data_IF_709543717466
#
_entry.id   IF_709543717466
#
_cell.length_a   1.000
_cell.length_b   1.000
_cell.length_c   1.000
_cell.angle_alpha   90.00
_cell.angle_beta   90.00
_cell.angle_gamma   90.00
#
_symmetry.space_group_name_H-M   'P 1'
#
loop_
_entity.id
_entity.type
_entity.pdbx_description
1 polymer ?
#
# COMPACT_ATOMS: atom_id res chain seq x y z
N UNK A 1 2.00 2.17 1.67
CA UNK A 1 2.24 0.90 1.44
C UNK A 1 1.38 0.63 2.58
N UNK A 2 0.43 -0.48 2.69
CA UNK A 2 -0.41 -1.01 4.07
C UNK A 2 0.25 -2.14 4.12
N UNK A 3 1.22 -2.67 5.25
CA UNK A 3 2.02 -3.74 6.06
C UNK A 3 1.08 -4.69 6.87
N UNK A 4 0.82 -6.13 6.87
CA UNK A 4 -0.04 -6.35 7.56
C UNK A 4 -0.34 -5.76 9.27
N UNK A 5 0.95 -5.53 9.49
CA UNK A 5 0.39 -5.09 11.04
C UNK A 5 -0.07 -3.60 11.07
N UNK A 6 -0.16 -3.10 9.81
CA UNK A 6 -1.13 -1.93 10.30
C UNK A 6 -2.85 -2.10 9.57
N UNK A 7 -2.94 -3.05 8.68
CA UNK A 7 -4.51 -3.58 8.82
C UNK A 7 -4.78 -4.25 9.97
N UNK A 8 -3.90 -5.24 10.71
CA UNK A 8 -4.43 -5.51 12.32
C UNK A 8 -4.82 -3.62 13.14
N UNK A 9 -4.19 -3.34 13.34
CA UNK A 9 -4.42 -1.62 14.11
C UNK A 9 -5.59 -1.15 13.64
N UNK A 10 -5.92 -1.33 12.18
CA UNK A 10 -7.04 -0.53 11.35
C UNK A 10 -7.99 -1.50 11.99
N UNK A 11 -8.24 -2.65 11.76
CA UNK A 11 -9.13 -3.80 12.26
C UNK A 11 -9.67 -3.22 14.05
N UNK A 12 -8.77 -3.33 14.38
CA UNK A 12 -8.51 -3.05 16.14
C UNK A 12 -9.88 -1.67 16.10
N UNK A 13 -9.09 -0.62 15.69
CA UNK A 13 -9.71 0.90 15.63
C UNK A 13 -11.21 0.79 14.93
N UNK A 14 -11.24 -0.43 13.98
CA UNK A 14 -12.73 -0.32 13.53
C UNK A 14 -13.49 -1.35 14.39
N UNK A 15 -13.55 -2.12 15.03
CA UNK A 15 -13.88 -2.63 15.99
C UNK A 15 -14.16 -2.67 17.32
N UNK A 16 -13.33 -0.90 17.76
CA UNK A 16 -13.76 -0.20 19.04
C UNK A 16 -14.94 0.65 18.24
N UNK A 17 -14.72 1.04 16.91
CA UNK A 17 -15.86 2.10 16.66
C UNK A 17 -14.74 3.81 16.51
N UNK A 18 -13.39 3.42 16.60
CA UNK A 18 -12.72 4.62 16.61
C UNK A 18 -11.84 4.93 15.64
N UNK A 19 -12.00 4.24 14.30
CA UNK A 19 -11.18 4.18 13.18
C UNK A 19 -12.14 5.22 12.63
N UNK A 20 -11.59 6.92 12.53
CA UNK A 20 -12.94 8.10 12.34
C UNK A 20 -12.62 8.59 10.42
N UNK A 21 -11.53 7.13 9.95
CA UNK A 21 -11.11 7.49 8.46
C UNK A 21 -11.54 5.90 7.94
N UNK A 22 -12.28 6.30 6.35
CA UNK A 22 -11.97 5.63 5.36
C UNK A 22 -10.80 4.90 5.04
N UNK A 23 -10.18 4.04 5.21
CA UNK A 23 -8.89 3.27 4.64
C UNK A 23 -9.19 2.46 3.58
N UNK A 24 -8.06 2.21 2.29
CA UNK A 24 -8.19 1.89 0.99
C UNK A 24 -6.43 1.31 0.96
N UNK A 25 -6.45 0.04 2.10
CA UNK A 25 -5.09 -0.67 1.88
C UNK A 25 -4.90 -1.09 0.58
N UNK A 26 -3.78 -0.70 1.00
CA UNK A 26 -2.82 -1.17 -0.39
C UNK A 26 -1.17 -1.89 -0.17
N UNK A 27 -1.56 -3.48 0.41
CA UNK A 27 -0.26 -4.40 0.02
C UNK A 27 0.65 -4.32 -1.19
N UNK A 28 2.28 -4.52 -1.01
CA UNK A 28 3.15 -4.16 -1.94
C UNK A 28 2.17 -5.82 -2.86
N UNK A 29 2.41 -5.11 -4.41
CA UNK A 29 2.71 -6.24 -5.42
C UNK A 29 3.37 -7.39 -5.45
N UNK A 30 4.08 -7.34 -4.96
CA UNK A 30 4.78 -9.20 -4.45
C UNK A 30 3.85 -9.72 -3.53
N UNK A 31 2.81 -9.00 -2.84
CA UNK A 31 1.89 -10.32 -2.27
C UNK A 31 0.39 -10.94 -3.06
N UNK A 32 0.53 -10.30 -4.27
CA UNK A 32 -0.47 -10.65 -5.12
C UNK A 32 -1.20 -11.87 -5.07
N UNK A 33 -0.18 -12.65 -5.14
CA UNK A 33 -0.88 -14.42 -5.24
C UNK A 33 -1.46 -14.92 -4.19
N UNK A 34 -0.76 -14.04 -2.57
CA UNK A 34 -1.44 -14.84 -1.41
C UNK A 34 -2.37 -14.35 -1.69
N UNK A 35 -3.07 -13.64 -1.78
CA UNK A 35 -3.91 -12.42 -2.04
C UNK A 35 -4.89 -12.60 -3.15
N UNK A 36 -4.84 -13.25 -4.33
CA UNK A 36 -5.45 -13.88 -4.69
C UNK A 36 -5.83 -15.53 -4.71
N UNK A 37 -5.20 -15.65 -4.31
CA UNK A 37 -5.18 -17.95 -3.40
C UNK A 37 -6.17 -17.99 -2.24
N UNK A 38 -6.31 -16.57 -1.34
CA UNK A 38 -7.06 -16.45 -0.39
C UNK A 38 -8.82 -15.65 -1.37
N UNK A 39 -8.94 -15.35 -2.00
CA UNK A 39 -10.08 -14.92 -2.94
C UNK A 39 -9.95 -13.49 -2.33
N UNK A 40 -9.03 -12.88 -2.16
CA UNK A 40 -9.08 -11.28 -1.81
C UNK A 40 -8.64 -10.51 -2.94
N UNK A 41 -10.10 -10.04 -3.25
CA UNK A 41 -10.21 -9.06 -4.61
C UNK A 41 -10.12 -7.73 -4.13
N UNK A 42 -10.35 -6.61 -5.01
CA UNK A 42 -10.25 -5.25 -5.19
C UNK A 42 -12.00 -5.08 -4.53
N UNK A 43 -11.56 -3.89 -3.74
CA UNK A 43 -12.99 -3.93 -2.76
C UNK A 43 -13.24 -4.78 -1.78
N UNK A 44 -12.50 -6.09 -1.46
CA UNK A 44 -12.71 -6.54 -0.11
C UNK A 44 -12.40 -5.75 0.88
N UNK A 45 -13.59 -6.44 1.92
CA UNK A 45 -13.64 -5.04 3.18
C UNK A 45 -14.78 -4.54 3.43
N UNK A 46 -14.78 -3.98 4.29
CA UNK A 46 -16.15 -3.44 4.80
C UNK A 46 -15.89 -1.61 3.97
N UNK A 47 -17.03 -0.95 4.37
CA UNK A 47 -16.65 0.50 4.50
C UNK A 47 -15.78 1.98 5.02
N UNK A 48 -15.33 1.13 5.88
CA UNK A 48 -14.62 2.05 6.65
C UNK A 48 -12.91 1.16 6.39
N UNK A 49 -13.03 0.08 6.22
CA UNK A 49 -11.36 -0.76 5.81
C UNK A 49 -11.84 -1.46 4.75
N UNK A 50 -11.30 -1.63 3.42
CA UNK A 50 -11.04 -2.29 1.90
C UNK A 50 -9.68 -2.24 1.52
N UNK A 51 -9.59 -3.35 0.86
CA UNK A 51 -8.25 -3.55 0.45
C UNK A 51 -8.68 -2.74 -1.38
N UNK A 52 -8.03 -1.61 -1.65
CA UNK A 52 -8.28 -0.71 -2.75
C UNK A 52 -7.12 -1.65 -3.84
N UNK A 53 -6.11 -1.92 -4.21
CA UNK A 53 -5.66 -1.87 -4.96
C UNK A 53 -4.01 -2.84 -4.46
N UNK A 54 -3.44 -3.30 -4.84
CA UNK A 54 -1.59 -3.28 -4.93
C UNK A 54 -0.76 -2.17 -5.20
N UNK A 55 0.77 -1.98 -4.65
CA UNK A 55 1.32 -0.69 -4.45
C UNK A 55 2.64 -1.73 -5.22
N UNK A 56 2.74 -1.11 -6.51
CA UNK A 56 4.38 -1.93 -6.97
C UNK A 56 5.14 -0.18 -6.87
N UNK A 57 6.54 -0.30 -7.05
CA UNK A 57 7.37 0.21 -6.99
C UNK A 57 8.49 -0.20 -8.22
N UNK A 58 8.82 1.05 -9.40
CA UNK A 58 9.28 1.05 -10.54
C UNK A 58 11.45 1.40 -9.72
N UNK A 59 11.49 2.45 -9.22
CA UNK A 59 12.55 3.40 -8.82
C UNK A 59 12.33 4.13 -7.25
N UNK A 60 13.19 4.98 -7.39
CA UNK A 60 13.21 5.51 -5.88
C UNK A 60 12.22 7.15 -6.23
N UNK A 61 13.05 8.23 -5.23
CA UNK A 61 12.56 9.55 -5.19
C UNK A 61 13.63 10.35 -5.54
N UNK A 62 13.35 11.56 -5.97
CA UNK A 62 14.24 12.74 -6.58
C UNK A 62 15.17 13.22 -4.97
N UNK A 63 14.34 13.28 -3.98
CA UNK A 63 15.00 13.92 -2.98
C UNK A 63 16.15 13.26 -2.25
N UNK A 64 16.61 12.13 -2.94
CA UNK A 64 18.09 11.26 -2.42
C UNK A 64 18.61 10.73 -3.71
N UNK A 65 18.11 11.37 -5.10
CA UNK A 65 18.90 11.10 -6.45
C UNK A 65 18.71 9.20 -6.64
N UNK A 66 17.58 8.64 -6.30
CA UNK A 66 17.66 6.97 -6.36
C UNK A 66 16.33 7.03 -7.71
N UNK A 67 15.67 8.18 -7.77
CA UNK A 67 14.71 8.07 -9.19
C UNK A 67 15.29 8.03 -10.19
N UNK A 68 15.03 7.45 -11.07
CA UNK A 68 15.34 6.70 -12.16
C UNK A 68 15.20 7.94 -13.52
N UNK A 69 16.15 8.89 -14.39
CA UNK A 69 15.82 9.37 -14.86
C UNK A 69 16.69 8.90 -16.61
N UNK A 70 16.03 9.27 -17.51
CA UNK A 70 16.66 8.99 -18.47
C UNK A 70 18.37 9.67 -18.87
N UNK A 71 18.64 10.85 -18.03
CA UNK A 71 20.11 11.45 -18.52
C UNK A 71 20.70 11.63 -16.68
N UNK A 72 21.78 11.61 -16.75
CA UNK A 72 22.36 11.91 -15.00
C UNK A 72 21.26 12.85 -14.20
N UNK A 73 21.45 13.16 -13.01
CA UNK A 73 21.03 13.85 -12.40
C UNK A 73 22.19 15.23 -11.84
N UNK A 74 21.97 16.72 -12.56
CA UNK A 74 22.42 18.11 -12.46
C UNK A 74 23.35 17.62 -11.75
N UNK A 75 23.58 17.67 -10.55
CA UNK A 75 24.49 17.49 -9.13
C UNK A 75 25.11 15.97 -9.06
N UNK A 76 24.87 14.97 -9.91
CA UNK A 76 25.54 13.13 -10.25
C UNK A 76 25.89 13.56 -11.66
N UNK A 77 26.79 14.10 -12.56
CA UNK A 77 26.80 14.25 -13.96
C UNK A 77 27.69 12.58 -14.14
#
# INVERSE_FOLDING_TARGET
>A
ITRAHQMQVFQHLRDRDELTVRVYARPTLDNWSRLAALGIATGFGDDYLKVGGLKGFVDGIMGNSSARFREPYDHQP
#
